data_IF_640588911354
#
_entry.id   IF_640588911354
#
_cell.length_a   1.000
_cell.length_b   1.000
_cell.length_c   1.000
_cell.angle_alpha   90.00
_cell.angle_beta   90.00
_cell.angle_gamma   90.00
#
_symmetry.space_group_name_H-M   'P 1'
#
loop_
_entity.id
_entity.type
_entity.pdbx_description
1 polymer ?
#
# COMPACT_ATOMS: atom_id res chain seq x y z
N UNK A 1 -16.15 13.04 17.11
CA UNK A 1 -16.73 11.66 16.00
C UNK A 1 -15.79 10.86 16.71
N UNK A 2 -16.35 9.69 17.13
CA UNK A 2 -15.40 8.34 17.84
C UNK A 2 -14.48 7.87 16.77
N UNK A 3 -13.14 7.16 16.93
CA UNK A 3 -12.64 6.57 16.29
C UNK A 3 -13.66 5.93 15.44
N UNK A 4 -13.83 4.49 15.66
CA UNK A 4 -14.77 3.66 14.91
C UNK A 4 -15.76 4.56 14.19
N UNK A 5 -16.41 5.17 14.39
CA UNK A 5 -17.48 6.35 13.18
C UNK A 5 -16.47 6.83 12.11
N UNK A 6 -15.21 7.16 12.49
CA UNK A 6 -14.25 7.94 11.43
C UNK A 6 -13.71 6.84 10.37
N UNK A 7 -13.08 5.64 11.33
CA UNK A 7 -12.84 4.54 10.21
C UNK A 7 -13.81 3.88 9.59
N UNK A 8 -14.83 3.41 9.82
CA UNK A 8 -16.01 3.02 9.21
C UNK A 8 -16.52 4.63 7.86
N UNK A 9 -16.26 5.44 8.39
CA UNK A 9 -16.33 6.45 7.25
C UNK A 9 -15.28 6.70 5.94
N UNK A 10 -14.11 6.19 6.75
CA UNK A 10 -13.21 6.29 5.72
C UNK A 10 -13.47 4.82 4.62
N UNK A 11 -13.57 3.66 5.60
CA UNK A 11 -13.56 2.64 4.66
C UNK A 11 -14.89 2.96 3.53
N UNK A 12 -16.06 3.39 4.27
CA UNK A 12 -17.42 3.84 3.37
C UNK A 12 -16.55 4.49 2.03
N UNK A 13 -15.64 5.97 2.24
CA UNK A 13 -15.10 6.18 1.60
C UNK A 13 -14.01 5.99 0.06
N UNK A 14 -13.02 5.16 1.12
CA UNK A 14 -12.57 4.01 0.08
C UNK A 14 -13.59 3.19 -0.70
N UNK A 15 -14.90 2.51 0.05
CA UNK A 15 -15.60 1.34 -1.58
C UNK A 15 -16.27 2.57 -2.47
N UNK A 16 -16.67 3.82 -1.92
CA UNK A 16 -16.97 5.01 -2.63
C UNK A 16 -16.42 5.33 -4.03
N UNK A 17 -14.82 5.53 -3.66
CA UNK A 17 -13.50 6.24 -4.75
C UNK A 17 -13.61 4.54 -5.15
N UNK A 18 -13.39 3.63 -4.75
CA UNK A 18 -13.09 2.46 -6.04
C UNK A 18 -14.23 2.28 -6.69
N UNK A 19 -15.85 1.80 -6.45
CA UNK A 19 -17.06 2.21 -7.26
C UNK A 19 -17.06 3.29 -8.24
N UNK A 20 -16.89 4.45 -7.74
CA UNK A 20 -17.03 5.67 -8.60
C UNK A 20 -16.08 5.66 -9.75
N UNK A 21 -14.60 5.91 -9.33
CA UNK A 21 -13.64 5.18 -10.70
C UNK A 21 -13.86 4.57 -11.29
N UNK A 22 -14.00 3.25 -11.39
CA UNK A 22 -14.48 1.87 -12.51
C UNK A 22 -15.71 2.32 -12.75
N UNK A 23 -16.32 2.64 -12.46
CA UNK A 23 -17.58 3.16 -13.19
C UNK A 23 -17.31 4.70 -14.01
N UNK A 24 -16.56 5.53 -13.84
CA UNK A 24 -16.19 6.62 -14.78
C UNK A 24 -14.91 6.33 -15.79
N UNK A 25 -14.47 5.35 -15.63
CA UNK A 25 -13.28 4.80 -16.30
C UNK A 25 -14.47 4.09 -17.34
N UNK A 26 -15.09 3.59 -16.92
CA UNK A 26 -16.29 2.73 -18.14
C UNK A 26 -16.76 3.65 -19.00
N UNK A 27 -17.52 4.65 -18.23
CA UNK A 27 -18.41 5.74 -19.09
C UNK A 27 -17.84 6.13 -19.82
N UNK A 28 -16.28 7.29 -18.93
CA UNK A 28 -15.43 8.16 -19.89
C UNK A 28 -14.59 7.15 -20.74
N UNK A 29 -15.04 6.80 -21.89
CA UNK A 29 -14.77 6.29 -23.33
C UNK A 29 -13.80 7.88 -24.18
N UNK A 30 -13.88 8.88 -23.99
CA UNK A 30 -13.09 10.19 -24.72
C UNK A 30 -13.59 10.56 -24.35
N UNK A 31 -12.50 11.85 -24.35
CA UNK A 31 -11.22 11.80 -24.64
C UNK A 31 -10.16 10.93 -24.50
N UNK A 32 -9.63 9.99 -24.59
CA UNK A 32 -8.28 8.79 -23.77
C UNK A 32 -7.78 9.71 -22.90
N UNK A 33 -7.18 10.97 -22.80
CA UNK A 33 -6.77 11.43 -21.71
C UNK A 33 -7.38 11.20 -20.33
N UNK A 34 -8.71 11.99 -20.56
CA UNK A 34 -9.53 12.01 -19.48
C UNK A 34 -9.86 11.24 -18.92
N UNK A 35 -9.81 9.78 -19.37
CA UNK A 35 -9.95 7.94 -18.79
C UNK A 35 -8.81 8.03 -18.19
N UNK A 36 -7.37 8.35 -18.89
CA UNK A 36 -6.22 8.04 -18.01
C UNK A 36 -6.28 8.88 -17.00
N UNK A 37 -6.67 9.87 -16.60
CA UNK A 37 -6.76 10.63 -15.90
C UNK A 37 -7.43 10.21 -14.63
N UNK A 38 -8.51 9.89 -15.03
CA UNK A 38 -9.93 9.25 -14.14
C UNK A 38 -9.23 7.94 -13.44
N UNK A 39 -8.52 7.45 -14.54
CA UNK A 39 -7.64 6.01 -13.97
C UNK A 39 -6.90 5.89 -12.56
N UNK A 40 -5.61 7.36 -12.99
CA UNK A 40 -4.47 7.28 -12.41
C UNK A 40 -5.36 8.32 -10.95
N UNK A 41 -6.07 8.98 -11.21
CA UNK A 41 -6.35 9.89 -9.91
C UNK A 41 -6.81 8.26 -8.69
N UNK A 42 -7.91 7.95 -9.93
CA UNK A 42 -8.62 6.64 -8.40
C UNK A 42 -7.53 6.08 -7.90
N UNK A 43 -6.22 5.64 -8.52
CA UNK A 43 -5.15 4.62 -8.00
C UNK A 43 -4.60 5.35 -6.82
N UNK A 44 -4.23 6.59 -6.95
CA UNK A 44 -3.82 7.72 -6.55
C UNK A 44 -4.54 7.84 -4.91
N UNK A 45 -5.84 7.92 -5.34
CA UNK A 45 -6.67 8.51 -4.42
C UNK A 45 -7.35 7.29 -2.95
N UNK A 46 -7.45 6.10 -3.85
CA UNK A 46 -7.19 4.49 -3.10
C UNK A 46 -5.95 4.59 -2.39
N UNK A 47 -4.96 4.53 -3.12
CA UNK A 47 -3.56 4.22 -2.49
C UNK A 47 -2.84 4.86 -1.18
N UNK A 48 -3.18 6.45 -0.91
CA UNK A 48 -3.17 7.58 -0.21
C UNK A 48 -4.72 7.29 1.07
N UNK A 49 -5.41 7.06 0.59
CA UNK A 49 -6.86 6.84 1.54
C UNK A 49 -6.00 5.65 2.57
N UNK A 50 -5.88 4.20 1.57
CA UNK A 50 -5.37 3.33 2.50
C UNK A 50 -4.00 3.74 3.79
N UNK A 51 -3.10 4.29 2.83
CA UNK A 51 -2.18 4.79 3.40
C UNK A 51 -2.37 5.99 4.75
N UNK A 52 -3.35 6.44 4.74
CA UNK A 52 -4.08 7.53 5.48
C UNK A 52 -5.02 6.86 6.75
N UNK A 53 -5.39 5.80 6.97
CA UNK A 53 -6.21 4.83 7.69
C UNK A 53 -5.43 4.45 8.50
N UNK A 54 -3.77 3.96 7.74
CA UNK A 54 -2.63 3.32 8.65
C UNK A 54 -2.00 3.96 9.62
N UNK A 55 -1.50 5.37 9.12
CA UNK A 55 -0.65 6.42 9.01
C UNK A 55 -1.17 7.17 10.49
N UNK A 56 -2.96 6.76 10.89
CA UNK A 56 -3.65 7.68 11.71
C UNK A 56 -3.59 6.66 13.02
N UNK A 57 -3.64 5.45 12.13
CA UNK A 57 -3.77 4.39 14.02
C UNK A 57 -2.36 4.65 14.39
N UNK A 58 -1.38 5.27 14.11
CA UNK A 58 0.23 5.31 14.91
C UNK A 58 0.31 7.22 14.95
N UNK A 59 -0.33 7.37 14.52
CA UNK A 59 -0.42 9.66 14.85
C UNK A 59 0.59 9.71 16.04
N UNK A 60 0.02 9.00 16.52
CA UNK A 60 0.56 9.53 18.44
C UNK A 60 2.39 8.97 18.65
N UNK A 61 2.80 8.38 17.80
CA UNK A 61 3.99 8.17 17.67
C UNK A 61 4.58 8.35 16.66
N UNK A 62 3.99 9.38 15.59
CA UNK A 62 4.80 10.32 14.44
C UNK A 62 4.61 11.11 14.46
N UNK A 63 5.39 12.51 14.10
CA UNK A 63 5.73 13.92 13.94
C UNK A 63 4.46 13.86 12.83
N UNK A 64 4.06 15.33 12.35
CA UNK A 64 3.49 15.71 11.55
C UNK A 64 3.22 15.63 10.19
N UNK A 65 4.80 15.93 10.00
CA UNK A 65 5.74 16.02 8.82
C UNK A 65 6.02 14.21 8.12
N UNK A 66 6.08 13.52 9.60
CA UNK A 66 6.00 11.84 8.70
C UNK A 66 4.57 11.87 8.31
N UNK A 67 3.70 11.96 9.18
CA UNK A 67 2.33 11.72 8.70
C UNK A 67 2.21 11.97 7.20
N UNK A 68 1.86 13.60 7.42
CA UNK A 68 2.04 14.32 5.86
C UNK A 68 2.75 13.30 4.64
N UNK A 69 4.13 13.05 4.89
CA UNK A 69 5.41 12.72 3.68
C UNK A 69 4.57 11.63 4.02
N UNK A 70 4.32 10.24 4.81
CA UNK A 70 3.89 9.10 3.86
C UNK A 70 2.72 8.87 3.14
N UNK A 71 1.53 9.86 4.10
CA UNK A 71 0.12 9.77 2.74
C UNK A 71 0.29 10.25 1.64
N UNK A 72 1.33 11.30 1.18
CA UNK A 72 1.58 12.04 0.33
C UNK A 72 2.57 10.82 -0.90
N UNK A 73 3.45 10.19 -0.16
CA UNK A 73 4.01 9.43 -0.74
C UNK A 73 3.41 8.17 -0.89
N UNK A 74 2.46 7.75 -0.42
CA UNK A 74 1.41 6.64 -0.26
C UNK A 74 0.35 6.85 -1.86
N UNK A 75 0.27 8.07 -1.83
CA UNK A 75 -0.78 8.79 -3.11
C UNK A 75 -0.08 9.03 -4.31
N UNK A 76 1.46 9.75 -3.98
CA UNK A 76 1.98 9.88 -5.51
C UNK A 76 2.45 8.27 -5.86
N UNK A 77 2.78 7.92 -4.97
CA UNK A 77 3.56 6.38 -5.20
C UNK A 77 2.17 5.81 -6.78
N UNK A 78 1.13 5.16 -5.65
CA UNK A 78 0.44 4.65 -6.24
C UNK A 78 -0.39 5.17 -7.47
N UNK A 79 0.05 6.41 -7.90
CA UNK A 79 -0.34 7.06 -9.41
C UNK A 79 1.01 6.69 -9.85
N UNK A 80 2.22 7.04 -9.99
CA UNK A 80 3.04 6.82 -10.86
C UNK A 80 3.78 5.76 -11.00
N UNK A 81 3.03 4.53 -10.54
CA UNK A 81 3.37 3.20 -10.77
C UNK A 81 2.97 3.37 -12.76
N UNK A 82 1.90 4.27 -13.48
CA UNK A 82 1.34 4.19 -14.71
C UNK A 82 2.60 5.01 -15.79
N UNK A 83 3.55 5.30 -14.90
CA UNK A 83 4.62 6.45 -15.78
C UNK A 83 5.27 5.36 -16.05
N UNK A 84 5.66 4.04 -16.01
CA UNK A 84 6.14 3.36 -16.59
C UNK A 84 5.81 2.70 -18.17
N UNK A 85 4.75 2.94 -18.83
CA UNK A 85 3.74 2.46 -19.47
C UNK A 85 4.28 3.70 -20.65
N UNK A 86 4.84 4.97 -20.07
CA UNK A 86 5.48 5.42 -21.11
C UNK A 86 6.94 5.61 -21.41
N UNK A 87 7.58 5.02 -20.19
CA UNK A 87 8.96 4.67 -20.25
C UNK A 87 9.19 3.28 -21.25
N UNK A 88 8.09 2.79 -21.01
CA UNK A 88 8.08 0.94 -22.23
C UNK A 88 8.01 1.63 -23.41
N UNK A 89 7.18 2.91 -23.62
CA UNK A 89 6.79 3.15 -25.16
C UNK A 89 7.86 4.14 -25.83
N UNK A 90 8.66 4.71 -24.90
CA UNK A 90 9.85 5.27 -25.12
C UNK A 90 9.61 6.57 -26.11
N UNK A 91 7.87 7.01 -25.48
CA UNK A 91 6.94 7.74 -26.12
C UNK A 91 6.15 8.67 -25.17
N UNK A 92 6.16 9.95 -25.05
CA UNK A 92 5.04 11.02 -24.23
C UNK A 92 3.85 11.20 -25.11
N UNK A 93 3.39 10.13 -25.86
CA UNK A 93 1.95 9.94 -26.46
C UNK A 93 1.50 9.40 -26.17
N UNK A 94 0.00 9.44 -25.05
CA UNK A 94 -0.90 7.81 -24.79
C UNK A 94 -1.26 7.14 -25.42
N UNK A 95 -1.16 7.68 -26.62
CA UNK A 95 -1.85 6.12 -27.61
C UNK A 95 -0.84 5.26 -27.54
N UNK A 96 0.82 5.77 -27.50
CA UNK A 96 1.55 4.63 -27.70
C UNK A 96 1.47 4.03 -26.56
N UNK A 97 1.70 4.89 -24.71
CA UNK A 97 1.56 4.34 -23.87
C UNK A 97 0.23 3.30 -23.40
N UNK A 98 -0.22 3.58 -23.88
CA UNK A 98 -1.58 2.73 -23.82
C UNK A 98 -1.97 1.38 -24.90
N UNK A 99 -1.16 1.66 -26.07
CA UNK A 99 -1.03 0.51 -27.07
C UNK A 99 0.32 -0.82 -26.61
N UNK A 100 0.78 -1.26 -25.74
CA UNK A 100 1.74 -1.71 -25.47
C UNK A 100 1.89 -3.07 -25.33
N UNK A 101 1.91 -3.82 -26.34
CA UNK A 101 2.12 -5.74 -26.31
C UNK A 101 2.32 -6.32 -25.06
N UNK A 102 3.25 -5.52 -24.03
CA UNK A 102 3.54 -6.43 -23.04
C UNK A 102 3.70 -5.60 -22.14
N UNK A 103 3.36 -6.03 -20.52
CA UNK A 103 3.19 -5.21 -19.44
C UNK A 103 4.09 -4.54 -19.05
N UNK A 104 4.22 -3.02 -18.54
CA UNK A 104 5.26 -2.56 -18.16
C UNK A 104 5.97 -3.20 -16.94
N UNK A 105 7.36 -2.62 -16.56
CA UNK A 105 8.38 -3.15 -14.79
C UNK A 105 7.40 -3.28 -14.50
N UNK A 106 6.85 -1.97 -13.51
CA UNK A 106 5.75 -1.58 -12.23
C UNK A 106 4.97 -2.38 -11.73
N UNK A 107 3.91 -2.74 -13.47
CA UNK A 107 3.06 -3.84 -13.38
C UNK A 107 3.41 -5.47 -12.52
N UNK A 108 4.70 -5.63 -12.23
CA UNK A 108 4.96 -7.15 -12.58
C UNK A 108 4.76 -7.41 -10.63
N UNK A 109 3.65 -8.20 -10.32
CA UNK A 109 3.15 -7.82 -9.19
C UNK A 109 4.53 -8.71 -7.82
N UNK A 110 5.74 -9.42 -8.51
CA UNK A 110 6.77 -9.93 -7.61
C UNK A 110 7.19 -8.55 -6.61
N UNK A 111 6.80 -7.30 -7.20
CA UNK A 111 7.53 -5.85 -6.37
C UNK A 111 6.52 -5.92 -5.07
N UNK A 112 5.13 -5.99 -5.41
CA UNK A 112 4.31 -6.02 -4.19
C UNK A 112 4.96 -7.01 -3.46
N UNK A 113 4.98 -8.15 -4.23
CA UNK A 113 5.66 -9.28 -2.61
C UNK A 113 6.78 -9.54 -2.40
N UNK A 114 7.67 -8.18 -2.93
CA UNK A 114 9.21 -8.34 -2.55
C UNK A 114 8.92 -7.12 -0.89
N UNK A 115 8.58 -5.93 -1.62
CA UNK A 115 7.90 -4.85 -0.18
C UNK A 115 7.02 -5.40 0.55
N UNK A 116 6.33 -6.55 0.28
CA UNK A 116 5.28 -7.38 1.89
C UNK A 116 6.74 -8.12 2.55
N UNK A 117 7.48 -8.77 1.90
CA UNK A 117 8.48 -9.35 2.84
C UNK A 117 9.09 -8.66 2.94
N UNK A 118 9.59 -7.60 3.00
CA UNK A 118 10.61 -6.14 2.92
C UNK A 118 10.35 -5.58 4.76
N UNK A 119 8.44 -5.61 4.51
CA UNK A 119 7.54 -5.20 5.52
C UNK A 119 7.75 -5.96 6.67
N UNK A 120 7.28 -7.33 6.27
CA UNK A 120 7.44 -8.49 7.40
C UNK A 120 9.14 -8.43 8.29
N UNK A 121 9.83 -8.47 7.45
CA UNK A 121 11.61 -8.77 7.76
C UNK A 121 12.13 -7.03 9.00
N UNK A 122 11.22 -6.36 8.57
CA UNK A 122 11.60 -4.73 9.29
C UNK A 122 10.54 -5.12 10.58
N UNK A 123 9.51 -5.53 10.58
CA UNK A 123 8.45 -6.16 11.59
C UNK A 123 9.62 -7.11 13.04
N UNK A 124 9.50 -8.15 11.95
CA UNK A 124 10.51 -9.64 12.53
C UNK A 124 11.99 -9.19 13.39
N UNK A 125 12.53 -8.30 12.33
CA UNK A 125 14.22 -7.61 12.74
C UNK A 125 13.59 -7.26 13.67
N UNK A 126 12.36 -5.91 14.15
CA UNK A 126 12.43 -5.09 15.50
C UNK A 126 12.78 -3.77 14.55
N UNK A 127 13.32 -3.44 13.32
CA UNK A 127 13.16 -2.33 12.85
C UNK A 127 12.27 -0.58 13.58
N UNK A 128 12.77 0.34 13.38
CA UNK A 128 11.77 1.13 13.88
C UNK A 128 10.84 1.32 13.41
N UNK A 129 9.66 1.70 14.18
CA UNK A 129 8.14 1.81 13.15
C UNK A 129 7.97 2.66 11.82
N UNK A 130 9.02 3.60 12.02
CA UNK A 130 8.72 4.44 11.16
C UNK A 130 9.59 4.18 9.62
N UNK A 131 10.43 2.65 9.76
CA UNK A 131 10.90 1.87 8.97
C UNK A 131 10.20 1.24 8.55
N UNK A 132 9.61 0.49 9.03
CA UNK A 132 8.45 -0.56 9.08
C UNK A 132 7.03 0.28 8.22
N UNK A 133 6.69 0.80 8.34
CA UNK A 133 5.85 2.28 7.63
C UNK A 133 6.02 2.25 6.19
N UNK A 134 7.35 2.73 5.78
CA UNK A 134 7.87 2.81 4.67
C UNK A 134 7.60 1.63 4.06
N UNK A 135 8.06 0.63 4.60
CA UNK A 135 7.77 -0.48 3.53
C UNK A 135 6.43 -0.35 3.20
N UNK A 136 5.46 -0.43 4.42
CA UNK A 136 3.79 -0.54 3.95
C UNK A 136 3.37 0.27 3.62
N UNK A 137 3.83 1.55 3.42
CA UNK A 137 3.27 2.40 2.21
C UNK A 137 3.58 2.01 0.74
N UNK A 138 5.30 1.39 0.48
CA UNK A 138 5.76 1.07 -0.74
C UNK A 138 4.85 -0.59 -1.16
N UNK A 139 4.37 -1.29 -0.22
CA UNK A 139 3.58 -2.19 -0.17
C UNK A 139 1.87 -1.74 -0.68
N UNK A 140 1.85 -0.92 -0.14
CA UNK A 140 0.38 -0.20 -0.15
C UNK A 140 0.05 0.00 -1.08
N UNK A 141 1.30 1.20 -1.97
CA UNK A 141 1.08 1.67 -3.38
C UNK A 141 0.72 0.57 -4.33
N UNK A 142 1.86 -0.20 -4.28
CA UNK A 142 2.15 -1.08 -5.59
C UNK A 142 0.62 -2.59 -5.42
N UNK A 143 0.41 -2.58 -4.20
CA UNK A 143 -0.72 -3.71 -4.04
C UNK A 143 -1.89 -3.23 -4.69
N UNK A 144 -2.47 -1.79 -4.24
CA UNK A 144 -3.62 -1.13 -4.58
C UNK A 144 -3.46 -0.98 -5.39
N UNK A 145 -2.30 -0.51 -6.47
CA UNK A 145 -2.73 -0.46 -7.71
C UNK A 145 -2.74 -1.73 -8.81
N UNK A 146 -1.88 -3.09 -8.80
CA UNK A 146 -2.07 -3.81 -8.92
C UNK A 146 -3.44 -4.61 -8.81
N UNK A 147 -3.98 -4.43 -7.68
CA UNK A 147 -4.58 -5.30 -7.19
C UNK A 147 -6.34 -5.13 -8.03
N UNK A 148 -6.24 -3.35 -8.36
CA UNK A 148 -7.34 -2.85 -8.87
C UNK A 148 -7.00 -3.37 -10.13
N UNK A 149 -5.88 -3.48 -11.25
CA UNK A 149 -5.61 -3.60 -12.09
C UNK A 149 -5.80 -5.02 -13.01
N UNK A 150 -5.87 -6.29 -11.81
CA UNK A 150 -6.18 -7.25 -12.07
C UNK A 150 -7.45 -7.68 -12.04
N UNK A 151 -8.26 -6.75 -12.21
CA UNK A 151 -9.78 -7.23 -12.71
C UNK A 151 -9.98 -7.08 -13.98
N UNK A 152 -8.83 -6.58 -14.87
CA UNK A 152 -9.10 -6.42 -16.50
C UNK A 152 -8.18 -7.94 -16.67
N UNK A 153 -6.79 -7.93 -16.32
CA UNK A 153 -5.77 -8.20 -16.77
C UNK A 153 -5.24 -9.92 -16.19
N UNK A 154 -5.79 -9.83 -14.80
CA UNK A 154 -5.15 -10.34 -13.67
C UNK A 154 -3.93 -9.98 -13.42
N UNK A 155 -3.56 -10.86 -12.07
CA UNK A 155 -1.97 -10.28 -11.71
C UNK A 155 -0.80 -11.09 -12.58
N UNK A 156 0.20 -10.67 -12.97
CA UNK A 156 1.56 -10.77 -13.60
C UNK A 156 2.63 -10.65 -12.62
N UNK A 157 3.47 -12.40 -12.32
CA UNK A 157 4.48 -12.55 -12.31
C UNK A 157 5.79 -12.86 -12.78
N UNK A 158 6.73 -11.98 -13.00
CA UNK A 158 7.60 -12.57 -13.46
C UNK A 158 9.04 -11.90 -12.59
N UNK A 159 9.72 -13.16 -13.04
CA UNK A 159 11.16 -13.65 -12.36
C UNK A 159 12.12 -14.44 -13.63
N UNK A 160 13.41 -14.96 -13.29
CA UNK A 160 14.55 -15.20 -14.37
C UNK A 160 13.88 -16.93 -14.57
N UNK A 161 13.29 -17.15 -14.18
CA UNK A 161 12.31 -18.58 -14.72
C UNK A 161 11.07 -18.87 -14.38
N UNK A 162 9.99 -17.15 -14.07
CA UNK A 162 8.61 -17.36 -13.79
C UNK A 162 8.15 -16.02 -14.79
N UNK A 163 7.44 -17.22 -15.35
CA UNK A 163 6.20 -15.63 -16.61
C UNK A 163 5.18 -16.50 -16.37
N UNK A 164 3.93 -15.63 -15.42
CA UNK A 164 2.94 -16.27 -15.13
C UNK A 164 1.64 -15.37 -15.28
N UNK A 165 0.87 -15.34 -15.82
CA UNK A 165 -0.37 -14.50 -15.19
C UNK A 165 -1.56 -14.95 -14.72
N UNK A 166 -2.41 -14.60 -13.53
CA UNK A 166 -3.58 -15.57 -13.23
C UNK A 166 -4.71 -15.02 -14.03
N UNK A 167 -6.50 -15.32 -13.82
CA UNK A 167 -7.26 -14.58 -14.28
C UNK A 167 -7.23 -13.40 -13.75
N UNK A 168 -8.11 -12.62 -14.32
CA UNK A 168 -8.69 -11.65 -14.14
C UNK A 168 -9.47 -11.93 -12.74
N UNK A 169 -9.25 -10.82 -11.71
CA UNK A 169 -9.80 -11.10 -10.60
C UNK A 169 -11.08 -10.53 -10.30
N UNK A 170 -11.76 -11.33 -9.27
CA UNK A 170 -13.72 -11.06 -9.28
C UNK A 170 -13.52 -9.79 -8.82
N UNK A 171 -14.64 -8.81 -9.54
CA UNK A 171 -14.74 -7.33 -8.93
C UNK A 171 -15.08 -7.57 -6.97
N UNK A 172 -15.77 -8.34 -6.93
CA UNK A 172 -16.13 -8.18 -5.40
C UNK A 172 -14.97 -8.77 -4.25
N UNK A 173 -13.95 -9.32 -4.98
CA UNK A 173 -12.49 -9.76 -4.18
C UNK A 173 -11.72 -8.84 -4.48
N UNK A 174 -11.78 -7.77 -5.50
CA UNK A 174 -10.52 -6.66 -5.61
C UNK A 174 -11.55 -5.51 -4.43
N UNK A 175 -12.66 -5.00 -3.86
CA UNK A 175 -12.93 -4.52 -3.03
C UNK A 175 -12.53 -5.05 -1.79
N UNK A 176 -12.92 -6.48 -1.82
CA UNK A 176 -12.77 -6.93 -0.32
C UNK A 176 -10.66 -6.86 -0.10
N UNK A 177 -10.21 -6.81 -0.84
CA UNK A 177 -8.77 -6.79 -0.82
C UNK A 177 -8.30 -5.66 -0.33
N UNK A 178 -8.67 -4.26 -1.59
CA UNK A 178 -8.79 -2.80 -0.66
C UNK A 178 -9.09 -2.60 0.59
N UNK A 179 -10.52 -2.81 0.81
CA UNK A 179 -10.79 -2.56 2.07
C UNK A 179 -10.20 -3.13 3.16
N UNK A 180 -9.72 -4.76 3.25
CA UNK A 180 -8.50 -5.59 4.37
C UNK A 180 -7.06 -5.42 4.30
N UNK A 181 -6.88 -4.35 3.52
CA UNK A 181 -5.43 -3.96 2.96
C UNK A 181 -4.98 -3.32 4.39
N UNK A 182 -5.33 -1.91 4.56
CA UNK A 182 -4.91 -1.16 5.86
C UNK A 182 -5.26 -2.30 7.07
N UNK A 183 -6.16 -2.73 7.60
CA UNK A 183 -6.23 -4.00 8.76
C UNK A 183 -4.96 -4.76 8.57
N UNK A 184 -5.29 -5.62 7.53
CA UNK A 184 -3.86 -6.64 7.73
C UNK A 184 -2.49 -5.77 7.76
N UNK A 185 -1.92 -4.64 7.40
CA UNK A 185 -0.85 -4.17 7.58
C UNK A 185 -0.45 -3.31 9.13
N UNK A 186 -2.05 -3.08 9.85
CA UNK A 186 -2.05 -2.69 10.92
C UNK A 186 -1.60 -3.76 12.01
N UNK A 187 -2.48 -4.49 11.85
CA UNK A 187 -2.29 -6.19 13.02
C UNK A 187 -0.88 -6.29 12.58
N UNK A 188 -0.11 -6.40 11.36
CA UNK A 188 1.49 -6.79 11.20
C UNK A 188 2.12 -6.22 11.91
N UNK A 189 1.74 -4.35 12.08
CA UNK A 189 2.62 -3.50 12.63
C UNK A 189 2.20 -3.35 14.39
N UNK A 190 1.18 -3.81 14.65
CA UNK A 190 0.84 -4.08 15.82
C UNK A 190 1.27 -5.61 16.74
N UNK A 191 1.89 -6.37 15.93
CA UNK A 191 2.93 -7.51 16.00
C UNK A 191 3.72 -7.01 16.74
N UNK A 192 4.60 -6.15 15.87
CA UNK A 192 6.10 -5.69 16.30
C UNK A 192 6.09 -5.03 17.37
N UNK A 193 5.13 -4.09 17.78
CA UNK A 193 4.65 -2.98 19.18
C UNK A 193 4.28 -3.94 20.18
N UNK A 194 3.79 -5.09 20.06
CA UNK A 194 3.81 -6.07 21.34
C UNK A 194 4.97 -7.04 21.75
N UNK A 195 5.73 -7.45 20.60
CA UNK A 195 6.74 -8.02 21.11
C UNK A 195 8.28 -7.12 21.68
N UNK A 196 7.98 -5.74 20.85
CA UNK A 196 9.16 -5.03 21.74
C UNK A 196 9.18 -4.70 23.08
N UNK A 197 7.59 -4.38 23.57
CA UNK A 197 7.10 -4.37 24.85
C UNK A 197 7.23 -5.78 25.68
N UNK A 198 7.18 -6.73 25.35
CA UNK A 198 7.57 -8.12 25.70
C UNK A 198 9.19 -7.89 26.31
N UNK A 199 10.18 -7.38 25.09
CA UNK A 199 11.53 -7.47 25.44
C UNK A 199 11.86 -6.49 26.90
N UNK A 200 11.26 -5.89 26.61
CA UNK A 200 11.65 -4.77 27.62
C UNK A 200 11.11 -4.75 29.32
N UNK A 201 10.03 -5.62 29.06
CA UNK A 201 9.25 -6.09 30.19
C UNK A 201 10.49 -7.39 30.79
N UNK A 202 10.35 -7.96 30.21
CA UNK A 202 11.15 -9.47 30.58
C UNK A 202 13.05 -8.56 31.43
N UNK A 203 14.07 -7.39 30.52
CA UNK A 203 14.70 -6.88 30.80
C UNK A 203 14.72 -5.91 32.12
N UNK A 204 13.41 -5.64 32.76
CA UNK A 204 13.05 -4.57 33.75
C UNK A 204 12.79 -5.48 35.14
N UNK A 205 12.67 -7.25 34.81
CA UNK A 205 12.59 -7.86 35.93
C UNK A 205 13.98 -8.76 36.34
N UNK A 206 14.79 -8.52 35.61
CA UNK A 206 16.42 -9.42 35.54
C UNK A 206 17.70 -9.15 36.54
N UNK A 207 17.24 -7.59 36.38
CA UNK A 207 18.69 -6.74 37.25
C UNK A 207 17.81 -6.00 38.75
N UNK A 208 18.16 -7.36 39.76
CA UNK A 208 18.02 -7.11 41.31
C UNK A 208 19.19 -6.63 41.43
N UNK A 209 19.46 -4.85 41.54
CA UNK A 209 20.61 -4.52 42.33
C UNK A 209 20.18 -4.99 43.45
N UNK A 210 21.81 -5.77 43.90
CA UNK A 210 22.23 -5.97 45.29
C UNK A 210 22.27 -4.68 45.91
N UNK A 211 22.50 -3.86 46.39
CA UNK A 211 23.12 -3.18 47.90
C UNK A 211 24.58 -3.44 47.61
N UNK A 212 25.42 -2.91 47.73
CA UNK A 212 27.01 -3.11 48.11
C UNK A 212 26.94 -2.26 49.65
N UNK A 213 26.80 -3.58 50.72
CA UNK A 213 27.06 -2.72 51.71
C UNK A 213 28.80 -2.68 52.21
N UNK A 214 28.85 -0.91 51.95
CA UNK A 214 30.19 -0.38 52.72
C UNK A 214 30.39 -0.89 54.56
N UNK A 215 31.18 -1.44 54.41
CA UNK A 215 32.21 -1.77 55.58
C UNK A 215 33.00 -0.87 55.72
#
# INVERSE_FOLDING_TARGET
MTPTVLLALEHLLLLVICITGDKLGAIVQKPPLLRAVIDNITHALIGGLVTEIIVRDYKDQLDRSDQITLITVGFVASSWIDLDHFIEARSFHLDDATSLTHRPFFHNSMIFVALFASMITSVICQHSLLVSLWFSVGFVAFFTHQVRDAIRRGLWFRAPYLNYSTAPVIYWVYLALEQLCAHAVIQLLAMQQRHGRQLVGTESFGVKYKPLEVV
#
